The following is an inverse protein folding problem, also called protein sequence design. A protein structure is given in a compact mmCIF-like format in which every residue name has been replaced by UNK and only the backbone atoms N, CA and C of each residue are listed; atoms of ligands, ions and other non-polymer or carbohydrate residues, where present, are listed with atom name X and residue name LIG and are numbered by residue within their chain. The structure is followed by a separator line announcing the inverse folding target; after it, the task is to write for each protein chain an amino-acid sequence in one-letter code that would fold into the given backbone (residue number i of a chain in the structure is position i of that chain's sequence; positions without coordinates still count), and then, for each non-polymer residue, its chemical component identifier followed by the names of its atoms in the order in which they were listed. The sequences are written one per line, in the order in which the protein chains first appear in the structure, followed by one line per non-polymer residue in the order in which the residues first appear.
data_IF_119414121917
#
_entry.id   IF_119414121917
#
_cell.length_a   1.000
_cell.length_b   1.000
_cell.length_c   1.000
_cell.angle_alpha   90.00
_cell.angle_beta   90.00
_cell.angle_gamma   90.00
#
_symmetry.space_group_name_H-M   'P 1'
#
loop_
_entity.id
_entity.type
_entity.pdbx_description
1 polymer ?
#
# COMPACT_ATOMS: atom_id res chain seq x y z
N UNK A 1 21.99 17.43 56.81
CA UNK A 1 21.26 18.26 55.53
C UNK A 1 20.63 17.56 54.46
N UNK A 2 19.57 16.56 54.60
CA UNK A 2 17.66 17.09 54.47
C UNK A 2 18.22 17.63 52.33
N UNK A 3 17.73 17.21 52.04
CA UNK A 3 16.05 17.50 51.60
C UNK A 3 15.74 15.49 51.11
N UNK A 4 14.69 15.67 51.86
CA UNK A 4 13.72 14.06 50.92
C UNK A 4 12.75 14.86 50.52
N UNK A 5 12.47 14.71 49.34
CA UNK A 5 11.51 14.72 48.21
C UNK A 5 10.26 13.28 47.82
N UNK A 6 9.40 13.02 48.85
CA UNK A 6 8.54 12.40 48.65
C UNK A 6 7.71 13.05 47.06
N UNK A 7 7.89 11.84 46.52
CA UNK A 7 6.67 11.83 45.46
C UNK A 7 5.88 10.72 45.36
N UNK A 8 4.76 11.06 46.11
CA UNK A 8 3.83 10.07 46.10
C UNK A 8 3.16 8.83 45.01
N UNK A 9 2.62 7.63 45.35
CA UNK A 9 2.37 7.05 44.46
C UNK A 9 1.24 6.97 43.57
N UNK A 10 1.94 6.76 42.31
CA UNK A 10 1.00 6.47 41.04
C UNK A 10 0.52 4.91 41.26
N UNK A 11 -0.97 4.82 41.23
CA UNK A 11 -1.49 3.72 41.26
C UNK A 11 -1.34 2.94 40.19
N UNK A 12 -0.60 1.64 40.27
CA UNK A 12 -0.65 0.71 39.09
C UNK A 12 -1.57 0.78 39.09
N UNK A 13 -2.25 1.06 37.96
CA UNK A 13 -3.29 0.35 36.86
C UNK A 13 -2.75 -1.02 36.43
N UNK A 14 -3.84 -2.13 36.52
CA UNK A 14 -3.96 -3.46 35.94
C UNK A 14 -3.49 -3.46 34.35
N UNK A 15 -2.66 -2.92 33.96
CA UNK A 15 -2.86 -3.58 31.94
C UNK A 15 -2.78 -4.63 31.84
N UNK A 16 -4.55 -5.28 32.03
CA UNK A 16 -4.48 -6.42 31.73
C UNK A 16 -3.44 -7.25 30.35
N UNK A 17 -3.42 -8.15 30.35
CA UNK A 17 -2.59 -8.89 28.94
C UNK A 17 -3.24 -9.20 28.04
N UNK A 18 -3.44 -8.16 26.83
CA UNK A 18 -4.41 -8.43 25.79
C UNK A 18 -3.36 -9.17 24.90
N UNK A 19 -2.91 -10.00 24.77
CA UNK A 19 -3.60 -10.48 23.83
C UNK A 19 -2.91 -10.59 22.24
N UNK A 20 -2.57 -11.85 21.85
CA UNK A 20 -2.12 -11.68 20.11
C UNK A 20 -1.15 -11.40 19.62
N UNK A 21 0.09 -12.22 19.78
CA UNK A 21 1.20 -11.61 19.08
C UNK A 21 0.37 -11.81 17.83
N UNK A 22 0.95 -10.58 16.84
CA UNK A 22 0.20 -10.59 15.86
C UNK A 22 1.33 -11.15 14.66
N UNK A 23 1.45 -12.35 14.65
CA UNK A 23 2.14 -12.63 13.35
C UNK A 23 1.79 -12.30 12.08
N UNK A 24 0.84 -10.89 11.55
CA UNK A 24 0.42 -9.97 10.88
C UNK A 24 1.37 -8.92 10.17
N UNK A 25 2.59 -9.32 10.15
CA UNK A 25 3.39 -7.93 9.83
C UNK A 25 3.47 -7.93 8.39
N UNK A 26 3.50 -8.35 7.34
CA UNK A 26 3.58 -9.15 6.38
C UNK A 26 2.22 -8.56 5.39
N UNK A 27 1.26 -8.54 5.63
CA UNK A 27 0.18 -7.79 4.76
C UNK A 27 -0.60 -6.82 4.70
N UNK A 28 0.14 -5.85 5.70
CA UNK A 28 -0.10 -4.81 6.13
C UNK A 28 1.23 -3.28 5.96
N UNK A 29 2.65 -4.48 5.44
CA UNK A 29 3.97 -3.60 4.89
C UNK A 29 3.02 -3.20 3.15
N UNK A 30 2.39 -4.35 2.65
CA UNK A 30 1.45 -4.27 1.58
C UNK A 30 0.94 -2.55 1.34
N UNK A 31 -0.15 -2.94 2.22
CA UNK A 31 -1.03 -1.83 2.17
C UNK A 31 -0.25 0.10 3.13
N UNK A 32 1.18 -0.56 3.15
CA UNK A 32 1.94 0.81 3.54
C UNK A 32 2.39 1.75 2.88
N UNK A 33 2.57 1.64 1.48
CA UNK A 33 3.10 2.39 0.66
C UNK A 33 1.41 2.65 -0.30
N UNK A 34 1.52 3.77 -0.73
CA UNK A 34 0.38 4.69 -1.23
C UNK A 34 0.72 4.13 -2.60
N UNK A 35 1.75 3.99 -3.24
CA UNK A 35 1.65 3.77 -4.94
C UNK A 35 1.34 2.38 -5.13
N UNK A 36 1.85 1.32 -4.21
CA UNK A 36 0.92 0.29 -4.18
C UNK A 36 -0.76 -0.18 -3.80
N UNK A 37 -1.20 0.58 -2.73
CA UNK A 37 -2.77 0.95 -2.72
C UNK A 37 -3.56 1.95 -4.47
N UNK A 38 -2.96 2.68 -4.36
CA UNK A 38 -3.33 3.05 -5.70
C UNK A 38 -3.35 2.20 -6.82
N UNK A 39 -2.14 1.36 -7.15
CA UNK A 39 -2.23 0.31 -8.36
C UNK A 39 -3.14 -1.12 -7.64
N UNK A 40 -3.63 -1.24 -6.68
CA UNK A 40 -4.48 -1.81 -6.49
C UNK A 40 -6.20 -1.60 -6.74
N UNK A 41 -5.87 -0.42 -6.52
CA UNK A 41 -7.54 0.54 -6.62
C UNK A 41 -7.46 0.66 -8.18
N UNK A 42 -7.12 0.92 -8.95
CA UNK A 42 -7.31 1.07 -10.06
C UNK A 42 -7.69 -0.28 -10.92
N UNK A 43 -6.81 -1.22 -10.22
CA UNK A 43 -6.55 -2.50 -10.81
C UNK A 43 -7.83 -3.18 -10.30
N UNK A 44 -8.48 -2.77 -9.40
CA UNK A 44 -9.59 -3.75 -9.11
C UNK A 44 -11.08 -2.43 -9.57
N UNK A 45 -11.15 -0.99 -9.82
CA UNK A 45 -11.81 -0.58 -10.63
C UNK A 45 -12.33 -1.02 -12.39
N UNK A 46 -11.33 -2.00 -12.96
CA UNK A 46 -11.15 -2.16 -14.56
C UNK A 46 -11.61 -3.52 -14.64
N UNK A 47 -12.58 -3.85 -15.46
CA UNK A 47 -12.79 -4.90 -15.75
C UNK A 47 -12.06 -5.63 -16.82
N UNK A 48 -11.04 -5.21 -17.00
CA UNK A 48 -9.97 -6.02 -18.27
C UNK A 48 -8.38 -5.52 -17.86
N UNK A 49 -7.54 -6.43 -17.78
CA UNK A 49 -6.28 -6.09 -18.21
C UNK A 49 -5.64 -4.86 -18.42
N UNK A 50 -4.79 -4.16 -17.46
CA UNK A 50 -4.27 -2.74 -17.66
C UNK A 50 -2.92 -2.66 -18.04
N UNK A 51 -2.29 -2.23 -19.18
CA UNK A 51 -0.98 -1.71 -19.13
C UNK A 51 -0.42 -0.71 -18.25
N UNK A 52 0.76 -1.29 -18.42
CA UNK A 52 1.51 -0.78 -17.59
C UNK A 52 1.91 0.40 -17.72
N UNK A 53 1.87 1.44 -18.80
CA UNK A 53 1.49 2.67 -19.65
C UNK A 53 0.61 3.57 -18.53
N UNK A 54 -0.71 2.79 -19.11
CA UNK A 54 -1.98 3.57 -18.48
C UNK A 54 -1.93 3.04 -16.84
N UNK A 55 -1.51 2.09 -16.27
CA UNK A 55 -1.32 2.26 -14.60
C UNK A 55 -0.24 3.43 -14.27
N UNK A 56 0.45 3.56 -14.78
CA UNK A 56 1.80 4.75 -14.59
C UNK A 56 0.76 5.92 -15.01
N UNK A 57 0.34 6.56 -15.61
CA UNK A 57 -0.32 7.35 -16.24
C UNK A 57 -2.00 7.96 -15.08
N UNK A 58 -2.70 6.43 -14.76
CA UNK A 58 -3.33 6.49 -13.74
C UNK A 58 -2.72 7.10 -12.50
N UNK A 59 -2.06 6.49 -11.58
CA UNK A 59 -0.94 6.92 -10.83
C UNK A 59 -0.51 7.93 -10.66
N UNK A 60 0.10 8.40 -11.77
CA UNK A 60 1.04 9.36 -11.62
C UNK A 60 -0.14 11.00 -11.63
N UNK A 61 -1.52 10.52 -12.10
CA UNK A 61 -2.85 11.43 -12.41
C UNK A 61 -3.00 11.51 -10.95
N UNK A 62 -3.33 10.31 -10.06
CA UNK A 62 -3.56 10.74 -8.43
C UNK A 62 -2.89 11.28 -7.98
N UNK A 63 -1.34 11.14 -7.73
CA UNK A 63 -0.71 11.98 -7.11
C UNK A 63 -0.43 13.07 -7.51
N UNK A 64 -0.63 13.90 -8.60
CA UNK A 64 -0.61 15.08 -8.94
C UNK A 64 -1.58 15.84 -8.99
N UNK A 65 -2.54 15.34 -8.90
CA UNK A 65 -4.00 15.72 -8.74
C UNK A 65 -4.40 16.22 -10.19
N UNK A 66 -4.22 15.55 -11.32
CA UNK A 66 -3.64 16.48 -12.55
C UNK A 66 -4.57 15.22 -13.62
N UNK A 67 -5.34 15.50 -14.99
CA UNK A 67 -5.77 14.89 -15.60
C UNK A 67 -4.51 13.92 -16.70
N UNK A 68 -4.91 12.79 -16.76
CA UNK A 68 -4.22 11.97 -17.54
C UNK A 68 -3.84 12.52 -18.58
N UNK A 69 -4.04 13.15 -19.60
CA UNK A 69 -3.82 14.08 -20.98
C UNK A 69 -2.86 15.13 -20.44
N UNK A 70 -2.64 15.25 -19.72
CA UNK A 70 -1.94 16.70 -19.54
C UNK A 70 -0.75 16.75 -18.93
N UNK A 71 -0.07 15.09 -18.28
CA UNK A 71 0.85 14.43 -17.68
C UNK A 71 2.06 14.94 -18.54
N UNK A 72 2.97 15.60 -17.88
CA UNK A 72 4.21 15.53 -18.71
C UNK A 72 5.09 14.13 -18.34
N UNK A 73 6.19 13.73 -18.87
CA UNK A 73 7.19 12.60 -18.97
C UNK A 73 7.96 12.92 -17.48
N UNK A 74 8.12 13.94 -16.95
CA UNK A 74 8.83 14.54 -15.61
C UNK A 74 7.71 13.73 -14.37
N UNK A 75 6.71 13.75 -14.69
CA UNK A 75 5.66 12.89 -13.51
C UNK A 75 5.75 11.49 -13.83
N UNK A 76 5.09 11.59 -15.04
CA UNK A 76 4.96 9.74 -14.98
C UNK A 76 6.26 8.76 -15.30
N UNK A 77 7.42 9.51 -15.90
CA UNK A 77 9.01 8.50 -15.47
C UNK A 77 9.07 7.99 -14.16
N UNK A 78 9.33 8.86 -13.12
CA UNK A 78 9.56 8.16 -11.87
C UNK A 78 8.63 7.40 -10.98
N UNK A 79 7.33 7.62 -11.58
CA UNK A 79 6.25 6.37 -11.56
C UNK A 79 6.48 4.97 -11.93
N UNK A 80 6.93 5.11 -12.88
CA UNK A 80 7.14 4.00 -13.94
C UNK A 80 8.44 3.11 -13.91
N UNK A 81 9.90 3.93 -13.31
CA UNK A 81 10.45 3.50 -12.59
C UNK A 81 10.07 2.95 -11.39
N UNK A 82 9.68 3.62 -10.28
CA UNK A 82 8.98 2.53 -8.96
C UNK A 82 8.17 1.57 -9.69
N UNK A 83 7.42 1.88 -10.06
CA UNK A 83 6.11 0.71 -10.21
C UNK A 83 6.83 -0.38 -10.89
N UNK A 84 8.02 -0.54 -11.91
CA UNK A 84 8.64 -1.73 -12.41
C UNK A 84 9.62 -1.91 -11.35
N UNK A 85 10.29 -1.42 -10.83
CA UNK A 85 11.47 -1.75 -9.62
C UNK A 85 11.06 -1.99 -8.23
N UNK A 86 10.07 -1.67 -8.15
CA UNK A 86 9.58 -1.66 -6.46
C UNK A 86 8.28 -2.52 -6.20
N UNK A 87 7.56 -1.41 -6.68
CA UNK A 87 6.39 -2.01 -6.47
C UNK A 87 5.53 -3.50 -6.84
N UNK A 88 5.28 -3.19 -8.26
CA UNK A 88 4.99 -4.22 -8.98
C UNK A 88 5.76 -5.76 -8.72
N UNK A 89 6.86 -5.75 -8.69
CA UNK A 89 7.75 -7.47 -8.28
C UNK A 89 7.16 -7.58 -6.99
N UNK A 90 6.86 -7.10 -6.20
CA UNK A 90 6.33 -7.25 -4.76
C UNK A 90 4.87 -7.73 -5.07
N UNK A 91 3.79 -6.90 -5.81
CA UNK A 91 2.61 -7.40 -5.82
C UNK A 91 2.51 -8.56 -6.34
N UNK A 92 3.39 -8.94 -7.61
CA UNK A 92 3.41 -10.11 -8.37
C UNK A 92 3.64 -11.38 -7.46
N UNK A 93 4.97 -10.92 -6.64
CA UNK A 93 5.46 -12.47 -5.74
C UNK A 93 4.33 -12.40 -4.85
N UNK A 94 3.56 -11.73 -4.32
CA UNK A 94 2.93 -11.35 -2.90
C UNK A 94 1.11 -12.23 -3.52
N UNK A 95 1.44 -12.46 -4.96
CA UNK A 95 0.31 -13.02 -5.41
C UNK A 95 -1.20 -11.54 -5.64
N UNK A 96 -0.83 -10.02 -5.26
CA UNK A 96 -1.80 -9.54 -5.24
C UNK A 96 -2.22 -9.23 -7.15
N UNK A 97 -1.45 -9.32 -7.80
CA UNK A 97 -1.53 -8.92 -9.15
C UNK A 97 -0.90 -9.89 -9.84
N UNK A 98 -1.54 -10.23 -11.13
CA UNK A 98 -0.75 -11.36 -11.87
C UNK A 98 -0.49 -10.40 -13.68
N UNK A 99 0.36 -10.93 -14.17
CA UNK A 99 0.70 -10.33 -15.65
C UNK A 99 0.33 -11.68 -16.80
N UNK A 100 -0.39 -10.79 -17.01
CA UNK A 100 -0.55 -11.75 -18.72
C UNK A 100 -0.29 -11.19 -19.91
N UNK A 101 -1.00 -11.64 -21.04
CA UNK A 101 -0.32 -11.28 -22.40
C UNK A 101 -0.21 -9.93 -22.62
N UNK A 102 -2.25 -9.70 -21.64
CA UNK A 102 -2.96 -8.37 -22.12
C UNK A 102 -2.71 -7.12 -21.59
N UNK A 103 -2.32 -7.76 -20.16
CA UNK A 103 -1.96 -6.47 -18.83
C UNK A 103 -1.78 -7.05 -17.81
N UNK A 104 -1.64 -6.36 -16.83
CA UNK A 104 -1.83 -6.94 -15.33
C UNK A 104 -3.27 -6.70 -15.04
N UNK A 105 -3.52 -7.49 -14.39
CA UNK A 105 -4.73 -7.82 -13.38
C UNK A 105 -4.75 -7.94 -11.95
N UNK A 106 -5.60 -7.57 -10.97
CA UNK A 106 -5.96 -7.81 -9.75
C UNK A 106 -6.13 -9.23 -9.67
N UNK A 107 -5.11 -9.72 -8.80
CA UNK A 107 -5.48 -11.55 -8.38
C UNK A 107 -5.64 -11.23 -6.71
N UNK A 108 -7.01 -11.12 -6.62
CA UNK A 108 -7.04 -11.25 -5.34
C UNK A 108 -7.88 -12.59 -5.20
N UNK A 109 -8.00 -13.39 -4.66
CA UNK A 109 -8.73 -14.46 -3.95
C UNK A 109 -10.16 -13.62 -3.12
N UNK A 110 -11.30 -13.99 -3.12
CA UNK A 110 -12.42 -13.30 -3.30
C UNK A 110 -12.59 -13.29 -1.84
N UNK A 111 -11.53 -13.47 -0.96
CA UNK A 111 -11.56 -12.95 0.71
C UNK A 111 -10.65 -11.16 0.87
N UNK A 112 -10.21 -11.07 -0.25
CA UNK A 112 -8.90 -10.13 0.14
C UNK A 112 -9.53 -8.16 -0.16
N UNK A 113 -10.58 -8.79 -1.01
CA UNK A 113 -11.24 -7.48 -1.56
C UNK A 113 -12.22 -6.94 -0.42
N UNK A 114 -13.06 -7.11 0.38
CA UNK A 114 -13.27 -6.86 1.54
C UNK A 114 -12.96 -6.21 2.77
N UNK A 115 -11.41 -6.11 2.36
CA UNK A 115 -10.31 -5.51 3.74
C UNK A 115 -10.10 -4.13 2.89
N UNK A 116 -10.50 -3.88 1.80
CA UNK A 116 -9.87 -2.20 1.09
C UNK A 116 -11.11 -1.47 0.89
#
# INVERSE_FOLDING_TARGET
MSEIEKHAGVPAAPVSPLSSETESGGRLDVFADGRRRRALAYLAECDAPVSFDELVVAIAASETQSAPDTLAEDATKPVAIALHHVHLPKLLHEGYVRADADGLVLDVEETALDAL
#
